data_IF_245158028214
#
_entry.id   IF_245158028214
#
_cell.length_a   1.000
_cell.length_b   1.000
_cell.length_c   1.000
_cell.angle_alpha   90.00
_cell.angle_beta   90.00
_cell.angle_gamma   90.00
#
_symmetry.space_group_name_H-M   'P 1'
#
loop_
_entity.id
_entity.type
_entity.pdbx_description
1 polymer ?
#
# COMPACT_ATOMS: atom_id res chain seq x y z
N UNK A 1 -55.73 -29.74 97.35
CA UNK A 1 -54.56 -29.17 97.32
C UNK A 1 -54.15 -29.25 95.89
N UNK A 2 -54.58 -29.13 94.81
CA UNK A 2 -54.22 -28.94 93.89
C UNK A 2 -54.48 -27.33 93.10
N UNK A 3 -54.58 -26.12 94.10
CA UNK A 3 -54.59 -25.35 93.55
C UNK A 3 -53.25 -24.02 94.05
N UNK A 4 -52.36 -24.63 95.09
CA UNK A 4 -51.07 -24.36 95.39
C UNK A 4 -49.60 -24.68 94.36
N UNK A 5 -50.01 -25.41 93.40
CA UNK A 5 -49.27 -26.28 92.45
C UNK A 5 -48.41 -24.88 91.20
N UNK A 6 -49.85 -24.47 90.59
CA UNK A 6 -50.27 -24.04 89.33
C UNK A 6 -49.35 -22.43 89.46
N UNK A 7 -49.63 -21.70 90.94
CA UNK A 7 -49.14 -20.56 91.25
C UNK A 7 -47.79 -20.47 91.21
N UNK A 8 -47.03 -21.83 91.50
CA UNK A 8 -45.40 -21.72 91.78
C UNK A 8 -45.04 -22.35 90.74
N UNK A 9 -45.67 -23.00 89.85
CA UNK A 9 -45.03 -23.04 87.99
C UNK A 9 -45.30 -22.02 87.55
N UNK A 10 -46.35 -21.16 87.35
CA UNK A 10 -46.10 -19.89 87.06
C UNK A 10 -45.00 -18.76 86.68
N UNK A 11 -44.88 -18.84 88.32
CA UNK A 11 -43.64 -17.68 88.95
C UNK A 11 -42.59 -18.74 88.50
N UNK A 12 -42.28 -19.83 88.47
CA UNK A 12 -41.33 -20.33 87.45
C UNK A 12 -40.96 -20.08 86.31
N UNK A 13 -42.24 -20.38 85.20
CA UNK A 13 -42.13 -19.84 84.15
C UNK A 13 -41.35 -18.48 84.12
N UNK A 14 -42.29 -17.79 84.58
CA UNK A 14 -42.08 -16.09 84.25
C UNK A 14 -40.50 -15.54 84.79
N UNK A 15 -39.80 -16.54 85.72
CA UNK A 15 -38.45 -16.20 85.88
C UNK A 15 -37.74 -17.07 84.80
N UNK A 16 -37.61 -18.11 84.27
CA UNK A 16 -37.41 -18.91 83.31
C UNK A 16 -37.20 -17.91 82.06
N UNK A 17 -38.44 -17.73 81.48
CA UNK A 17 -38.81 -16.34 80.35
C UNK A 17 -37.62 -15.18 80.60
N UNK A 18 -38.05 -14.61 81.69
CA UNK A 18 -36.58 -13.26 81.96
C UNK A 18 -35.43 -13.65 82.10
N UNK A 19 -34.97 -15.03 82.39
CA UNK A 19 -33.18 -15.00 82.14
C UNK A 19 -33.14 -15.56 80.84
N UNK A 20 -34.43 -16.22 79.31
CA UNK A 20 -33.78 -16.59 78.50
C UNK A 20 -34.22 -14.79 77.90
N UNK A 21 -34.77 -14.07 78.26
CA UNK A 21 -34.76 -12.38 77.88
C UNK A 21 -33.34 -11.87 78.09
N UNK A 22 -32.58 -12.24 78.96
CA UNK A 22 -31.61 -11.33 79.92
C UNK A 22 -30.49 -12.13 78.96
N UNK A 23 -30.27 -13.85 78.64
CA UNK A 23 -29.20 -14.40 77.83
C UNK A 23 -29.62 -13.73 76.22
N UNK A 24 -30.95 -13.56 75.65
CA UNK A 24 -31.07 -12.96 74.30
C UNK A 24 -30.38 -11.51 74.32
N UNK A 25 -30.94 -10.87 75.29
CA UNK A 25 -29.80 -9.16 75.74
C UNK A 25 -28.47 -9.42 75.41
N UNK A 26 -27.83 -10.20 76.01
CA UNK A 26 -26.91 -10.44 76.25
C UNK A 26 -26.30 -11.11 75.25
N UNK A 27 -26.73 -11.99 74.12
CA UNK A 27 -26.24 -12.28 72.87
C UNK A 27 -26.23 -11.16 71.80
N UNK A 28 -27.57 -10.57 71.94
CA UNK A 28 -27.17 -8.93 71.03
C UNK A 28 -26.84 -7.94 71.32
N UNK A 29 -26.13 -7.52 72.86
CA UNK A 29 -25.19 -6.84 72.99
C UNK A 29 -23.57 -7.37 72.57
N UNK A 30 -23.34 -8.75 72.76
CA UNK A 30 -22.09 -9.36 71.97
C UNK A 30 -22.33 -8.85 70.74
N UNK A 31 -23.47 -8.89 69.69
CA UNK A 31 -23.58 -9.00 68.47
C UNK A 31 -23.24 -7.52 67.84
N UNK A 32 -23.57 -6.67 68.79
CA UNK A 32 -23.50 -4.99 68.35
C UNK A 32 -22.11 -4.61 68.89
N UNK A 33 -21.55 -5.13 70.38
CA UNK A 33 -20.11 -5.69 70.22
C UNK A 33 -19.61 -5.69 68.90
N UNK A 34 -19.34 -6.34 68.73
CA UNK A 34 -18.08 -7.17 67.85
C UNK A 34 -19.13 -6.12 66.28
N UNK A 35 -20.01 -5.97 66.37
CA UNK A 35 -20.39 -5.29 64.65
C UNK A 35 -19.65 -4.06 64.79
N UNK A 36 -19.47 -3.17 66.34
CA UNK A 36 -19.43 -2.17 66.55
C UNK A 36 -17.35 -2.16 66.15
N UNK A 37 -16.89 -2.87 66.66
CA UNK A 37 -15.59 -3.20 66.54
C UNK A 37 -15.00 -3.70 65.58
N UNK A 38 -15.65 -4.22 64.58
CA UNK A 38 -16.07 -4.25 62.97
C UNK A 38 -15.76 -3.00 62.59
N UNK A 39 -17.04 -1.74 62.52
CA UNK A 39 -17.09 -0.80 62.18
C UNK A 39 -15.89 0.71 62.55
N UNK A 40 -15.56 0.33 63.60
CA UNK A 40 -14.04 0.82 64.14
C UNK A 40 -12.79 0.33 63.46
N UNK A 41 -13.03 -0.47 63.55
CA UNK A 41 -11.56 -1.47 62.76
C UNK A 41 -11.82 -0.99 61.35
N UNK A 42 -13.10 -0.91 60.47
CA UNK A 42 -12.72 -0.70 59.28
C UNK A 42 -12.64 1.11 59.29
N UNK A 43 -12.94 2.13 60.05
CA UNK A 43 -12.74 3.02 60.06
C UNK A 43 -11.43 3.81 60.33
N UNK A 44 -10.61 2.77 61.18
CA UNK A 44 -9.47 3.31 61.27
C UNK A 44 -8.39 2.89 60.26
N UNK A 45 -8.57 1.70 59.90
CA UNK A 45 -8.10 1.10 58.71
C UNK A 45 -8.27 2.11 57.43
N UNK A 46 -9.89 2.98 57.11
CA UNK A 46 -10.02 3.60 56.06
C UNK A 46 -9.02 4.70 55.66
N UNK A 47 -8.23 5.36 56.53
CA UNK A 47 -6.91 6.33 56.32
C UNK A 47 -5.74 5.51 55.21
N UNK A 48 -5.52 4.36 55.93
CA UNK A 48 -4.12 3.70 55.12
C UNK A 48 -4.62 3.09 53.52
N UNK A 49 -5.76 2.91 53.60
CA UNK A 49 -6.17 2.38 52.31
C UNK A 49 -6.73 3.16 50.84
N UNK A 50 -6.83 4.40 51.90
CA UNK A 50 -7.05 5.59 50.75
C UNK A 50 -6.00 5.99 50.46
N UNK A 51 -4.77 6.20 51.61
CA UNK A 51 -3.19 6.82 50.84
C UNK A 51 -2.39 5.82 50.23
N UNK A 52 -2.37 4.23 49.92
CA UNK A 52 -2.05 3.05 49.26
C UNK A 52 -2.96 3.53 47.99
N UNK A 53 -4.46 3.91 47.99
CA UNK A 53 -4.70 3.79 46.36
C UNK A 53 -4.08 5.57 45.68
N UNK A 54 -4.36 6.12 46.79
CA UNK A 54 -3.70 7.58 46.47
C UNK A 54 -2.19 6.99 45.83
N UNK A 55 -1.23 6.39 45.96
CA UNK A 55 0.06 6.56 45.49
C UNK A 55 -0.31 5.07 44.34
N UNK A 56 -1.23 4.53 44.34
CA UNK A 56 -1.53 3.54 43.62
C UNK A 56 -1.60 4.34 42.01
N UNK A 57 -2.78 5.05 42.22
CA UNK A 57 -2.66 5.83 41.77
C UNK A 57 -2.28 7.66 40.67
N UNK A 58 -0.83 7.74 42.03
CA UNK A 58 0.29 8.49 41.65
C UNK A 58 1.00 8.13 40.71
N UNK A 59 1.22 6.69 40.98
CA UNK A 59 2.17 6.31 40.13
C UNK A 59 1.76 5.89 38.67
N UNK A 60 0.47 5.55 38.86
CA UNK A 60 0.13 5.51 37.42
C UNK A 60 0.10 6.60 36.19
N UNK A 61 -0.22 8.09 37.27
CA UNK A 61 -0.13 9.98 36.18
C UNK A 61 1.36 9.43 35.86
N UNK A 62 2.56 9.30 36.96
CA UNK A 62 3.90 9.38 36.93
C UNK A 62 4.06 8.62 35.64
N UNK A 63 3.55 7.35 35.52
CA UNK A 63 4.26 7.03 34.05
C UNK A 63 3.61 7.35 32.65
N UNK A 64 1.99 7.61 32.69
CA UNK A 64 1.10 8.02 32.03
C UNK A 64 1.64 9.89 31.62
N UNK A 65 2.94 10.68 32.40
CA UNK A 65 3.08 11.72 32.37
C UNK A 65 5.22 11.44 31.71
N UNK A 66 5.34 10.31 32.00
CA UNK A 66 6.82 9.74 31.03
C UNK A 66 6.34 9.60 30.07
N UNK A 67 5.36 8.57 29.04
CA UNK A 67 5.01 8.58 28.47
C UNK A 67 4.57 9.55 27.08
N UNK A 68 4.00 10.34 27.80
CA UNK A 68 3.63 12.18 27.67
C UNK A 68 4.51 12.57 27.09
N UNK A 69 5.37 13.06 27.92
CA UNK A 69 6.93 13.54 27.43
C UNK A 69 7.90 12.66 26.39
N UNK A 70 7.69 11.25 26.58
CA UNK A 70 8.28 10.72 25.56
C UNK A 70 7.76 10.84 24.00
N UNK A 71 6.78 10.87 24.43
CA UNK A 71 5.96 11.30 22.91
C UNK A 71 5.92 12.29 22.34
N UNK A 72 6.02 13.49 22.74
CA UNK A 72 5.91 14.48 22.51
C UNK A 72 4.23 15.29 22.90
N UNK A 73 3.49 14.61 23.59
CA UNK A 73 2.27 14.69 23.67
C UNK A 73 1.40 14.99 24.69
N UNK A 74 0.53 15.97 24.92
CA UNK A 74 -0.41 15.81 26.76
C UNK A 74 -0.66 14.40 26.93
N UNK A 75 -0.78 14.52 28.51
CA UNK A 75 -1.09 13.68 29.03
C UNK A 75 -2.71 12.61 28.67
N UNK A 76 -3.65 13.41 28.26
CA UNK A 76 -4.88 13.86 27.63
C UNK A 76 -5.03 12.90 26.26
N UNK A 77 -3.43 13.26 25.52
CA UNK A 77 -3.56 12.54 24.07
C UNK A 77 -3.20 11.14 23.91
N UNK A 78 -2.51 10.67 25.18
CA UNK A 78 -1.12 9.38 24.94
C UNK A 78 -1.90 7.95 24.50
N UNK A 79 -3.37 8.05 25.07
CA UNK A 79 -4.47 6.94 24.46
C UNK A 79 -4.49 7.39 22.69
N UNK A 80 -4.72 8.37 22.39
CA UNK A 80 -5.16 8.66 20.77
C UNK A 80 -3.82 8.50 20.10
N UNK A 81 -2.59 8.78 20.41
CA UNK A 81 -1.54 8.68 19.90
C UNK A 81 -1.21 6.98 20.39
N UNK A 82 -1.28 6.52 21.04
CA UNK A 82 -0.94 4.67 20.89
C UNK A 82 -1.87 4.32 19.79
N UNK A 83 -2.72 4.55 19.74
CA UNK A 83 -3.71 3.81 19.06
C UNK A 83 -3.26 4.19 17.44
N UNK A 84 -2.92 5.30 17.36
CA UNK A 84 -2.40 6.36 16.05
C UNK A 84 -1.35 4.97 15.90
N UNK A 85 -0.17 4.98 16.48
CA UNK A 85 0.93 4.07 16.27
C UNK A 85 0.68 2.76 15.92
N UNK A 86 -0.67 2.40 17.20
CA UNK A 86 -0.94 0.70 16.74
C UNK A 86 -1.36 0.57 15.07
N UNK A 87 -2.27 1.64 14.95
CA UNK A 87 -2.36 1.32 13.41
C UNK A 87 -1.69 1.94 12.15
N UNK A 88 -0.77 2.63 12.55
CA UNK A 88 0.40 2.84 11.80
C UNK A 88 1.65 1.45 11.89
N UNK A 89 1.88 0.83 12.22
CA UNK A 89 2.23 -0.17 13.01
C UNK A 89 1.86 -1.22 12.07
N UNK A 90 0.39 -1.32 12.53
CA UNK A 90 -0.29 -2.96 11.30
C UNK A 90 -0.51 -2.32 9.80
N UNK A 91 -0.47 -1.18 9.56
CA UNK A 91 -0.33 -0.55 7.82
C UNK A 91 1.06 -1.07 7.94
N UNK A 92 2.42 -0.59 8.37
CA UNK A 92 4.02 -0.74 8.21
C UNK A 92 3.91 -2.37 8.01
N UNK A 93 3.35 -3.38 8.77
CA UNK A 93 3.10 -4.98 8.93
C UNK A 93 2.61 -5.58 7.62
N UNK A 94 1.57 -5.00 7.41
CA UNK A 94 0.67 -5.45 6.09
C UNK A 94 1.65 -5.51 4.79
N UNK A 95 1.42 -3.81 4.56
CA UNK A 95 2.95 -3.05 3.26
C UNK A 95 3.92 -4.27 3.56
N UNK A 96 4.92 -4.42 4.12
CA UNK A 96 6.22 -5.30 4.57
C UNK A 96 5.68 -6.81 3.92
N UNK A 97 4.61 -7.32 4.07
CA UNK A 97 4.15 -8.49 4.28
C UNK A 97 3.79 -8.11 2.29
N UNK A 98 3.12 -7.30 2.12
CA UNK A 98 3.01 -7.48 0.00
C UNK A 98 3.85 -6.65 -0.59
N UNK A 99 5.55 -6.35 0.23
CA UNK A 99 7.08 -6.16 -0.49
C UNK A 99 7.22 -6.95 -1.22
N UNK A 100 7.53 -8.47 -1.28
CA UNK A 100 7.84 -9.47 -1.54
C UNK A 100 6.88 -9.84 -3.52
N UNK A 101 5.67 -9.36 -2.63
CA UNK A 101 4.56 -10.05 -3.92
C UNK A 101 4.63 -8.63 -5.28
N UNK A 102 4.59 -7.58 -4.87
CA UNK A 102 4.97 -5.97 -5.86
C UNK A 102 6.16 -6.29 -6.19
N UNK A 103 7.26 -6.76 -5.65
CA UNK A 103 8.38 -6.82 -6.15
C UNK A 103 8.81 -8.01 -7.21
N UNK A 104 8.11 -9.25 -7.23
CA UNK A 104 7.57 -9.87 -7.88
C UNK A 104 7.01 -9.78 -9.24
N UNK A 105 5.91 -8.59 -9.24
CA UNK A 105 4.80 -8.29 -10.00
C UNK A 105 6.04 -7.36 -11.26
N UNK A 106 7.10 -6.47 -10.46
CA UNK A 106 7.27 -5.73 -10.57
C UNK A 106 8.74 -6.22 -11.90
N UNK A 107 9.36 -7.52 -10.89
CA UNK A 107 10.24 -8.53 -11.47
C UNK A 107 10.01 -8.95 -12.95
N UNK A 108 8.61 -9.32 -13.21
CA UNK A 108 7.61 -9.99 -14.50
C UNK A 108 7.51 -9.33 -15.18
N UNK A 109 6.85 -7.84 -15.00
CA UNK A 109 6.29 -6.67 -15.98
C UNK A 109 8.07 -6.58 -16.48
N UNK A 110 9.29 -6.08 -15.95
CA UNK A 110 10.38 -5.81 -16.04
C UNK A 110 11.20 -7.24 -17.44
N UNK A 111 10.61 -7.66 -17.01
CA UNK A 111 11.05 -9.32 -18.66
C UNK A 111 10.23 -9.12 -19.63
N UNK A 112 9.03 -8.99 -18.82
CA UNK A 112 8.18 -8.71 -20.31
C UNK A 112 8.30 -7.72 -20.83
N UNK A 113 8.10 -6.53 -20.64
CA UNK A 113 8.77 -5.41 -21.15
C UNK A 113 10.34 -5.50 -21.83
N UNK A 114 11.11 -6.01 -21.59
CA UNK A 114 12.35 -6.56 -22.23
C UNK A 114 12.33 -7.49 -23.41
N UNK A 115 11.00 -8.50 -22.94
CA UNK A 115 10.91 -9.18 -24.09
C UNK A 115 10.41 -8.52 -25.40
N UNK A 116 9.21 -7.59 -25.23
CA UNK A 116 8.38 -6.93 -25.91
C UNK A 116 9.45 -5.49 -26.98
N UNK A 117 10.31 -5.34 -26.10
CA UNK A 117 10.98 -4.30 -26.63
C UNK A 117 11.60 -5.09 -27.80
N UNK A 118 12.89 -5.94 -27.30
CA UNK A 118 14.09 -6.68 -28.55
C UNK A 118 12.55 -7.34 -29.35
N UNK A 119 11.24 -7.71 -29.53
CA UNK A 119 10.34 -7.84 -30.87
C UNK A 119 10.31 -6.64 -31.18
N UNK A 120 9.74 -5.24 -30.96
CA UNK A 120 9.52 -3.85 -31.18
C UNK A 120 11.29 -3.64 -32.07
N UNK A 121 12.19 -4.00 -31.14
CA UNK A 121 13.07 -3.47 -32.10
C UNK A 121 14.03 -4.44 -33.13
N UNK A 122 13.55 -5.96 -33.56
CA UNK A 122 13.05 -6.57 -34.66
C UNK A 122 12.55 -6.33 -35.34
N UNK A 123 11.15 -6.22 -35.56
CA UNK A 123 10.60 -5.24 -36.50
C UNK A 123 11.05 -4.22 -36.77
N UNK A 124 11.58 -3.32 -36.60
CA UNK A 124 12.00 -2.26 -36.61
C UNK A 124 13.09 -2.05 -37.55
N UNK A 125 14.17 -2.95 -37.16
CA UNK A 125 15.06 -3.44 -37.93
C UNK A 125 14.48 -3.80 -39.08
N UNK A 126 13.95 -5.14 -39.55
CA UNK A 126 13.38 -5.42 -41.20
C UNK A 126 12.56 -4.29 -41.63
N UNK A 127 11.87 -3.26 -41.00
CA UNK A 127 10.67 -2.29 -42.01
C UNK A 127 11.82 -1.67 -42.23
N UNK A 128 13.10 -0.50 -40.81
CA UNK A 128 14.10 0.01 -41.71
C UNK A 128 14.95 -0.18 -43.25
N UNK A 129 15.29 -2.17 -42.80
CA UNK A 129 15.69 -2.10 -44.43
C UNK A 129 15.49 -2.08 -45.54
N UNK A 130 13.82 -2.83 -45.04
CA UNK A 130 13.04 -2.87 -46.41
C UNK A 130 12.27 -0.73 -46.72
N UNK A 131 12.17 -0.49 -46.14
CA UNK A 131 12.08 1.06 -46.29
C UNK A 131 13.15 1.89 -47.19
N UNK A 132 14.53 1.66 -46.40
CA UNK A 132 15.90 2.03 -47.05
C UNK A 132 16.15 1.70 -48.43
N UNK A 133 15.92 0.44 -48.80
CA UNK A 133 15.92 -0.24 -49.64
C UNK A 133 15.02 0.25 -50.95
N UNK A 134 13.54 0.28 -50.26
CA UNK A 134 12.37 0.37 -51.28
C UNK A 134 12.14 2.24 -52.04
N UNK A 135 13.37 2.74 -50.47
CA UNK A 135 13.53 4.14 -50.99
C UNK A 135 14.02 4.16 -51.87
N UNK A 136 15.47 4.06 -51.82
CA UNK A 136 16.97 4.34 -52.67
C UNK A 136 16.20 3.96 -53.77
N UNK A 137 15.65 2.53 -54.52
CA UNK A 137 15.25 2.06 -55.28
C UNK A 137 14.42 3.15 -56.22
N UNK A 138 13.87 3.92 -55.37
CA UNK A 138 12.62 4.90 -56.14
C UNK A 138 13.16 6.32 -56.34
N UNK A 139 14.36 6.70 -55.34
CA UNK A 139 15.28 7.78 -55.30
C UNK A 139 15.55 8.34 -57.08
N UNK A 140 15.80 7.52 -58.23
CA UNK A 140 15.75 8.07 -59.55
C UNK A 140 14.93 8.51 -60.37
N UNK A 141 13.31 8.26 -60.08
CA UNK A 141 12.06 8.74 -60.42
C UNK A 141 11.90 10.05 -59.78
N UNK A 142 12.26 10.91 -58.71
CA UNK A 142 12.52 11.66 -58.53
C UNK A 142 13.71 13.12 -59.11
N UNK A 143 14.32 12.30 -59.73
CA UNK A 143 15.25 13.01 -59.94
C UNK A 143 17.03 13.26 -58.63
N UNK A 144 16.90 12.31 -57.97
CA UNK A 144 17.95 11.76 -56.91
C UNK A 144 18.52 11.03 -57.25
N UNK A 145 19.04 10.56 -58.48
CA UNK A 145 19.89 9.13 -59.06
C UNK A 145 20.94 9.32 -58.32
N UNK A 146 21.84 8.48 -57.67
CA UNK A 146 22.81 8.23 -57.38
C UNK A 146 23.14 8.60 -55.93
N UNK A 147 22.14 8.49 -55.30
CA UNK A 147 22.04 8.75 -53.77
C UNK A 147 21.00 7.63 -53.42
N UNK A 148 21.36 7.02 -52.24
CA UNK A 148 20.56 6.18 -51.34
C UNK A 148 20.07 6.44 -50.07
N UNK A 149 19.27 5.89 -49.27
CA UNK A 149 18.60 6.07 -48.16
C UNK A 149 19.25 5.25 -46.99
N UNK A 150 19.83 5.18 -46.28
CA UNK A 150 19.79 4.10 -45.06
C UNK A 150 18.81 4.69 -43.75
N UNK A 151 17.97 3.45 -43.50
CA UNK A 151 17.67 4.01 -42.03
C UNK A 151 17.82 3.00 -41.04
N UNK A 152 18.89 3.55 -39.91
CA UNK A 152 19.51 2.97 -38.56
C UNK A 152 18.50 2.72 -37.46
N UNK A 153 18.68 1.62 -36.85
CA UNK A 153 18.39 1.53 -35.65
C UNK A 153 19.14 1.00 -34.70
N UNK A 154 19.76 1.84 -33.75
CA UNK A 154 20.69 2.00 -32.69
C UNK A 154 19.78 1.85 -31.36
N UNK A 155 20.63 1.16 -30.33
CA UNK A 155 20.39 1.16 -29.03
C UNK A 155 20.50 3.00 -28.86
N UNK A 156 19.55 3.36 -27.68
CA UNK A 156 18.79 4.28 -26.82
C UNK A 156 20.17 4.62 -25.79
N UNK A 157 21.04 5.59 -26.12
CA UNK A 157 21.73 5.95 -25.48
C UNK A 157 21.08 7.12 -24.26
N UNK A 158 21.59 6.98 -22.83
CA UNK A 158 20.87 7.80 -22.26
C UNK A 158 20.49 9.48 -21.76
N UNK A 159 21.17 10.04 -23.70
CA UNK A 159 21.41 10.87 -23.50
C UNK A 159 21.08 11.92 -24.65
N UNK A 160 20.20 10.67 -25.71
CA UNK A 160 19.50 10.94 -26.67
C UNK A 160 19.07 11.84 -27.00
N UNK A 161 19.21 13.54 -27.38
CA UNK A 161 17.75 13.94 -27.67
C UNK A 161 16.76 13.62 -28.49
N UNK A 162 17.00 12.71 -29.29
CA UNK A 162 15.48 11.81 -29.59
C UNK A 162 15.26 10.74 -29.44
N UNK A 163 15.68 10.36 -28.06
CA UNK A 163 15.20 9.12 -27.53
C UNK A 163 13.46 9.78 -26.96
N UNK A 164 12.77 8.91 -27.65
CA UNK A 164 11.71 8.78 -27.74
C UNK A 164 10.28 8.12 -26.64
N UNK A 165 11.31 8.23 -25.68
CA UNK A 165 11.07 7.69 -23.95
C UNK A 165 11.32 6.43 -23.70
N UNK A 166 10.57 6.27 -22.12
CA UNK A 166 10.90 4.99 -21.87
C UNK A 166 10.62 3.48 -22.33
N UNK A 167 9.90 3.75 -23.55
CA UNK A 167 9.00 2.28 -24.27
C UNK A 167 9.94 1.85 -24.68
N UNK A 168 11.08 2.24 -25.46
CA UNK A 168 11.73 1.30 -26.20
C UNK A 168 13.49 1.91 -26.07
N UNK A 169 14.12 0.64 -26.29
CA UNK A 169 15.69 0.60 -25.79
C UNK A 169 16.18 0.83 -27.10
N UNK A 170 15.89 1.57 -28.24
CA UNK A 170 16.12 2.32 -29.71
C UNK A 170 15.86 3.41 -30.01
N UNK A 171 16.36 3.80 -30.45
CA UNK A 171 16.14 5.17 -31.59
C UNK A 171 16.38 4.85 -32.83
N UNK A 172 15.78 5.41 -33.90
CA UNK A 172 15.64 5.36 -35.41
C UNK A 172 16.27 6.78 -36.29
N UNK A 173 17.08 6.53 -36.48
CA UNK A 173 17.84 7.44 -37.43
C UNK A 173 17.77 7.50 -39.09
N UNK A 174 17.07 8.23 -39.76
CA UNK A 174 17.47 8.87 -40.88
C UNK A 174 18.52 8.56 -41.99
N UNK A 175 19.45 8.48 -42.71
CA UNK A 175 20.70 8.75 -43.37
C UNK A 175 20.68 8.93 -44.93
N UNK A 176 21.01 10.05 -45.69
CA UNK A 176 21.16 10.26 -46.59
C UNK A 176 22.62 10.09 -47.58
N UNK A 177 22.87 8.93 -48.40
CA UNK A 177 24.24 9.06 -49.19
C UNK A 177 24.00 10.07 -50.18
N UNK A 178 24.46 11.08 -50.73
CA UNK A 178 25.19 11.63 -51.89
C UNK A 178 25.53 11.19 -53.00
N UNK A 179 25.17 11.84 -54.00
CA UNK A 179 26.11 10.98 -55.59
C UNK A 179 27.37 11.80 -55.47
N UNK A 180 27.76 11.92 -54.55
CA UNK A 180 29.25 12.20 -54.11
C UNK A 180 29.63 11.55 -53.31
N UNK A 181 29.27 10.42 -52.30
CA UNK A 181 29.41 9.17 -51.57
C UNK A 181 29.70 10.19 -49.86
N UNK A 182 29.26 11.46 -49.85
CA UNK A 182 29.24 11.91 -48.61
C UNK A 182 27.68 11.22 -47.78
N UNK A 183 27.97 11.28 -46.73
CA UNK A 183 26.62 10.78 -46.04
C UNK A 183 26.32 11.89 -45.69
N UNK A 184 25.24 12.67 -45.44
CA UNK A 184 24.47 13.45 -44.38
C UNK A 184 24.01 13.38 -43.50
N UNK A 185 23.93 13.46 -42.65
CA UNK A 185 23.54 12.82 -41.48
C UNK A 185 22.09 12.91 -41.22
N UNK A 186 21.15 14.03 -40.44
CA UNK A 186 19.95 13.55 -40.36
C UNK A 186 19.06 14.12 -41.39
N UNK A 187 17.64 13.89 -42.36
CA UNK A 187 16.96 13.94 -43.39
C UNK A 187 16.48 14.94 -42.95
N UNK A 188 16.78 15.80 -41.65
CA UNK A 188 16.25 16.92 -41.69
C UNK A 188 17.27 18.22 -41.91
N UNK A 189 18.90 17.62 -41.80
CA UNK A 189 20.00 18.37 -42.42
C UNK A 189 20.36 18.59 -44.11
N UNK A 190 19.20 17.63 -44.47
CA UNK A 190 19.87 18.08 -46.04
C UNK A 190 19.78 19.88 -46.34
N UNK A 191 20.30 19.66 -47.55
CA UNK A 191 20.98 21.27 -47.38
C UNK A 191 19.51 21.81 -48.21
N UNK A 192 18.95 21.00 -49.11
CA UNK A 192 18.37 22.15 -50.44
C UNK A 192 17.20 21.48 -49.98
N UNK A 193 15.91 22.35 -49.61
CA UNK A 193 14.77 22.65 -49.65
C UNK A 193 13.79 21.75 -50.22
N UNK A 194 14.28 21.50 -52.03
CA UNK A 194 13.61 21.05 -52.68
C UNK A 194 13.84 19.63 -53.25
N UNK A 195 15.10 18.98 -52.63
CA UNK A 195 15.51 17.65 -52.43
C UNK A 195 14.70 16.85 -51.14
N UNK A 196 14.66 17.60 -50.08
CA UNK A 196 13.62 17.36 -48.60
C UNK A 196 12.19 17.02 -49.18
N UNK A 197 11.75 18.32 -49.60
CA UNK A 197 10.43 17.78 -50.28
C UNK A 197 10.11 16.62 -51.31
N UNK A 198 11.31 16.00 -52.02
CA UNK A 198 11.08 15.21 -53.32
C UNK A 198 11.03 13.50 -52.30
N UNK A 199 12.43 14.12 -51.32
CA UNK A 199 12.80 12.45 -50.39
C UNK A 199 11.15 12.82 -49.40
N UNK A 200 10.94 13.35 -49.04
CA UNK A 200 9.12 13.20 -48.16
C UNK A 200 7.83 12.71 -49.22
N UNK A 201 7.98 12.95 -50.11
CA UNK A 201 7.09 12.67 -50.89
C UNK A 201 7.52 11.21 -50.82
N UNK A 202 8.69 11.34 -51.45
CA UNK A 202 9.08 9.53 -51.60
C UNK A 202 9.01 8.49 -50.98
N UNK A 203 9.17 8.88 -49.36
CA UNK A 203 8.86 8.53 -48.16
C UNK A 203 7.14 8.29 -48.02
N UNK A 204 6.47 9.06 -47.96
CA UNK A 204 5.10 9.43 -47.66
C UNK A 204 4.32 8.20 -49.12
N UNK A 205 5.07 8.20 -50.50
CA UNK A 205 4.65 7.15 -51.46
C UNK A 205 5.15 5.42 -50.75
N UNK A 206 6.10 4.91 -50.46
CA UNK A 206 6.53 3.98 -49.69
C UNK A 206 5.94 3.91 -48.36
N UNK A 207 5.41 4.57 -47.75
CA UNK A 207 4.86 4.21 -46.28
C UNK A 207 3.24 3.81 -46.58
N UNK A 208 2.19 4.63 -47.31
CA UNK A 208 1.15 4.75 -48.39
C UNK A 208 1.00 3.29 -49.14
N UNK A 209 1.54 3.22 -49.36
CA UNK A 209 1.47 1.95 -50.43
C UNK A 209 1.42 0.73 -49.68
N UNK A 210 0.06 -0.27 -49.91
CA UNK A 210 0.13 -1.04 -48.75
C UNK A 210 1.14 -1.93 -49.44
N UNK A 211 1.88 -2.58 -47.94
CA UNK A 211 2.87 -3.37 -47.09
C UNK A 211 2.42 -5.03 -47.20
N UNK A 212 3.05 -5.71 -48.09
CA UNK A 212 2.76 -7.56 -48.04
C UNK A 212 3.48 -7.54 -46.57
N UNK A 213 2.84 -7.75 -45.55
CA UNK A 213 3.11 -8.26 -44.19
C UNK A 213 3.91 -9.53 -44.35
N UNK A 214 5.52 -8.68 -43.56
CA UNK A 214 6.96 -9.88 -43.85
C UNK A 214 6.90 -10.64 -42.74
N UNK A 215 6.07 -10.94 -41.82
CA UNK A 215 5.25 -11.90 -40.76
C UNK A 215 4.12 -11.86 -40.57
N UNK A 216 3.59 -13.53 -41.25
CA UNK A 216 2.24 -14.08 -40.76
C UNK A 216 2.72 -14.73 -39.52
N UNK A 217 1.58 -14.05 -39.02
CA UNK A 217 1.93 -14.62 -37.24
C UNK A 217 1.16 -16.32 -37.05
N UNK A 218 1.49 -17.22 -37.05
CA UNK A 218 0.59 -18.61 -36.85
C UNK A 218 -0.53 -18.36 -35.99
N UNK A 219 -0.15 -17.31 -34.81
CA UNK A 219 -0.98 -17.01 -33.66
C UNK A 219 -1.32 -16.07 -33.49
N UNK A 220 -2.60 -15.53 -33.87
CA UNK A 220 -2.90 -14.20 -33.91
C UNK A 220 -4.31 -14.86 -33.29
N UNK A 221 -3.92 -14.39 -31.63
CA UNK A 221 -5.35 -14.77 -30.84
C UNK A 221 -5.74 -13.89 -30.27
N UNK A 222 -6.99 -13.27 -30.58
CA UNK A 222 -7.80 -11.98 -30.30
C UNK A 222 -8.15 -11.41 -28.96
N UNK A 223 -7.14 -10.46 -28.56
CA UNK A 223 -7.03 -9.46 -27.36
C UNK A 223 -8.12 -10.00 -26.20
N UNK A 224 -7.24 -10.02 -24.87
CA UNK A 224 -7.38 -9.86 -23.76
C UNK A 224 -9.45 -8.73 -23.88
N UNK A 225 -10.50 -9.32 -23.84
CA UNK A 225 -11.18 -8.57 -23.51
C UNK A 225 -11.16 -7.40 -22.35
N UNK A 226 -11.13 -6.31 -22.45
CA UNK A 226 -10.73 -5.42 -20.94
C UNK A 226 -12.06 -5.08 -19.67
N UNK A 227 -13.07 -5.79 -20.48
CA UNK A 227 -14.34 -5.58 -19.48
C UNK A 227 -15.01 -6.78 -18.62
N UNK A 228 -14.58 -6.69 -17.52
CA UNK A 228 -15.52 -7.86 -16.70
C UNK A 228 -16.69 -7.59 -16.40
N UNK A 229 -17.62 -8.45 -16.86
CA UNK A 229 -19.24 -8.43 -16.83
C UNK A 229 -19.53 -7.68 -15.05
N UNK A 230 -20.32 -7.29 -14.96
CA UNK A 230 -21.67 -6.43 -13.78
C UNK A 230 -22.20 -8.08 -13.12
N UNK A 231 -21.27 -8.68 -12.05
CA UNK A 231 -21.93 -9.53 -11.43
C UNK A 231 -23.34 -9.75 -11.44
N UNK A 232 -24.19 -11.25 -11.55
CA UNK A 232 -25.64 -11.13 -11.68
C UNK A 232 -25.69 -12.21 -10.13
N UNK A 233 -25.72 -11.11 -8.97
CA UNK A 233 -26.03 -11.76 -8.19
C UNK A 233 -25.89 -10.62 -7.20
N UNK A 234 -26.93 -9.80 -7.36
CA UNK A 234 -27.46 -8.67 -6.04
C UNK A 234 -28.58 -9.12 -5.80
#
# INVERSE_FOLDING_TARGET
>A
EARGADTQGAAADQVQDLLNGLNSLEEKINDLHTAAGRALALRAAAPARLSRHREEVADALARFDTLARKHGVPPSHVEGHYQDLQAELFALEDARQRLPEVEGELAKLRKLMGLASRQLTAARRAAAAHLGARVSELMPSVGMAGRDLSVDVHAAAADDPDDDGPLADDVVHMRLRTAGGEVVGHVGDVASSGERARLLLLLHACVTSPNPNPNPDPNADPTPNPNPDPNPNA
#
